data_IF_465437264866
#
_entry.id   IF_465437264866
#
_cell.length_a   1.000
_cell.length_b   1.000
_cell.length_c   1.000
_cell.angle_alpha   90.00
_cell.angle_beta   90.00
_cell.angle_gamma   90.00
#
_symmetry.space_group_name_H-M   'P 1'
#
loop_
_entity.id
_entity.type
_entity.pdbx_description
1 polymer ?
#
# COMPACT_ATOMS: atom_id res chain seq x y z
N UNK A 1 0.81 -8.95 10.86
CA UNK A 1 1.08 -7.76 10.66
C UNK A 1 1.93 -7.15 9.76
N UNK A 2 1.98 -7.43 8.31
CA UNK A 2 3.33 -7.08 7.68
C UNK A 2 3.95 -5.70 7.98
N UNK A 3 3.27 -4.62 8.11
CA UNK A 3 3.90 -3.45 8.74
C UNK A 3 3.61 -2.62 9.78
N UNK A 4 3.73 -2.74 10.90
CA UNK A 4 3.32 -2.42 12.03
C UNK A 4 2.86 -0.57 11.89
N UNK A 5 1.40 -0.86 12.81
CA UNK A 5 1.49 0.73 12.78
C UNK A 5 0.95 1.21 14.41
N UNK A 6 1.42 2.59 14.93
CA UNK A 6 1.02 2.71 16.31
C UNK A 6 -0.32 3.71 16.69
N UNK A 7 -0.79 3.80 17.51
CA UNK A 7 -1.79 4.12 17.70
C UNK A 7 -1.56 6.17 17.89
N UNK A 8 -0.23 6.29 18.42
CA UNK A 8 0.36 7.52 18.63
C UNK A 8 0.43 8.25 16.99
N UNK A 9 0.75 7.38 16.02
CA UNK A 9 0.88 7.92 14.74
C UNK A 9 -0.40 8.62 13.98
N UNK A 10 -1.60 8.41 14.26
CA UNK A 10 -2.80 9.38 14.01
C UNK A 10 -2.60 10.40 14.54
N UNK A 11 -3.04 11.46 13.23
CA UNK A 11 -2.59 12.97 13.35
C UNK A 11 -1.72 13.85 12.69
N UNK A 12 -0.34 12.48 12.71
CA UNK A 12 0.68 13.36 12.41
C UNK A 12 0.78 13.47 11.06
N UNK A 13 1.65 14.09 10.76
CA UNK A 13 1.77 14.23 8.95
C UNK A 13 2.77 13.35 8.87
N UNK A 14 2.60 12.16 7.52
CA UNK A 14 3.13 11.20 6.43
C UNK A 14 4.69 11.13 6.83
N UNK A 15 5.31 12.44 6.60
CA UNK A 15 6.78 12.30 7.03
C UNK A 15 7.58 12.26 8.28
N UNK A 16 6.60 12.44 9.04
CA UNK A 16 7.28 11.55 10.46
C UNK A 16 6.80 10.33 11.17
N UNK A 17 6.25 9.61 9.88
CA UNK A 17 5.87 8.55 10.14
C UNK A 17 6.85 7.14 9.67
N UNK A 18 7.72 7.91 8.71
CA UNK A 18 8.52 7.29 8.13
C UNK A 18 10.36 7.51 8.33
N UNK A 19 10.85 6.67 8.16
CA UNK A 19 12.21 6.49 8.67
C UNK A 19 12.70 7.60 7.50
N UNK A 20 13.64 8.78 7.72
CA UNK A 20 14.29 9.73 6.31
C UNK A 20 14.58 9.33 5.13
N UNK A 21 15.43 7.91 5.41
CA UNK A 21 16.09 7.27 3.95
C UNK A 21 14.32 6.87 3.09
N UNK A 22 13.24 7.02 3.25
CA UNK A 22 12.10 6.35 2.91
C UNK A 22 11.05 7.65 2.44
N UNK A 23 11.22 9.12 3.03
CA UNK A 23 10.41 9.94 3.00
C UNK A 23 10.31 10.15 1.63
N UNK A 24 11.29 10.36 0.83
CA UNK A 24 11.74 11.12 -0.47
C UNK A 24 10.94 10.40 -1.43
N UNK A 25 10.59 8.75 -1.41
CA UNK A 25 10.04 7.54 -2.03
C UNK A 25 9.13 8.12 -1.69
N UNK A 26 8.07 8.56 -0.65
CA UNK A 26 7.17 8.07 -0.08
C UNK A 26 5.77 9.93 -0.51
N UNK A 27 6.59 10.66 -0.83
CA UNK A 27 6.71 12.00 -1.47
C UNK A 27 6.74 12.06 -2.69
N UNK A 28 7.71 11.60 -3.66
CA UNK A 28 7.46 10.97 -5.11
C UNK A 28 6.01 9.96 -5.23
N UNK A 29 5.77 9.01 -4.36
CA UNK A 29 4.25 8.23 -4.80
C UNK A 29 3.26 9.25 -4.80
N UNK A 30 2.98 10.26 -3.41
CA UNK A 30 1.93 11.13 -3.20
C UNK A 30 1.74 12.04 -4.07
N UNK A 31 3.10 12.90 -4.85
CA UNK A 31 3.09 13.93 -5.43
C UNK A 31 2.50 13.01 -7.25
N UNK A 32 2.23 12.03 -7.63
CA UNK A 32 1.98 11.12 -9.15
C UNK A 32 0.44 11.02 -8.33
N UNK A 33 0.00 10.25 -7.37
CA UNK A 33 -0.93 10.37 -7.04
C UNK A 33 -2.52 11.37 -7.40
N UNK A 34 -1.22 12.25 -6.66
CA UNK A 34 -2.24 13.98 -6.32
C UNK A 34 -2.06 14.47 -7.63
N UNK A 35 -1.80 14.28 -8.22
CA UNK A 35 -1.61 15.39 -10.14
C UNK A 35 -2.12 14.20 -10.92
N UNK A 36 -2.21 12.88 -10.38
CA UNK A 36 -3.33 12.05 -11.41
C UNK A 36 -2.62 11.47 -12.13
N UNK A 37 -1.02 11.87 -12.24
CA UNK A 37 -0.07 11.31 -13.54
C UNK A 37 -0.23 9.69 -13.00
N UNK A 38 -0.36 9.55 -11.76
CA UNK A 38 -1.18 7.68 -11.62
C UNK A 38 -2.17 7.52 -10.77
N UNK A 39 -2.91 6.63 -11.00
CA UNK A 39 -4.30 6.28 -10.32
C UNK A 39 -3.81 5.29 -8.93
N UNK A 40 -2.44 4.27 -9.40
CA UNK A 40 -1.78 3.43 -8.40
C UNK A 40 -0.65 3.20 -8.43
N UNK A 41 0.34 3.21 -7.22
CA UNK A 41 1.53 2.91 -7.24
C UNK A 41 1.27 1.37 -6.80
N UNK A 42 2.81 0.28 -6.82
CA UNK A 42 2.55 -0.96 -6.70
C UNK A 42 3.53 -1.07 -6.62
N UNK A 43 3.98 -1.80 -5.28
CA UNK A 43 5.13 -2.75 -5.15
C UNK A 43 5.33 -4.11 -4.71
N UNK A 44 6.32 -4.86 -4.69
CA UNK A 44 6.33 -6.56 -4.08
C UNK A 44 7.56 -6.73 -3.92
N UNK A 45 7.78 -7.86 -2.36
CA UNK A 45 9.26 -8.05 -2.52
C UNK A 45 8.69 -9.49 -1.67
N UNK A 46 9.76 -10.77 -1.63
CA UNK A 46 9.50 -11.55 -0.38
C UNK A 46 10.26 -11.63 0.43
N UNK A 47 9.61 -11.60 1.55
CA UNK A 47 10.27 -11.55 3.24
C UNK A 47 10.69 -12.60 3.39
N UNK A 48 11.72 -13.31 3.73
CA UNK A 48 11.90 -14.44 3.90
C UNK A 48 11.65 -14.54 5.45
N UNK A 49 12.31 -13.33 6.33
CA UNK A 49 12.22 -13.64 7.72
C UNK A 49 10.36 -13.69 8.44
N UNK A 50 9.66 -13.26 7.04
CA UNK A 50 7.84 -13.56 7.30
C UNK A 50 7.67 -14.63 6.93
N UNK A 51 8.05 -15.29 5.89
CA UNK A 51 7.63 -16.54 5.11
C UNK A 51 6.80 -16.18 4.05
N UNK A 52 6.66 -14.78 3.91
CA UNK A 52 5.47 -13.99 2.77
C UNK A 52 5.96 -13.01 1.63
N UNK A 53 5.10 -13.46 0.46
CA UNK A 53 5.30 -12.61 -0.79
C UNK A 53 4.22 -11.29 -0.47
N UNK A 54 5.10 -10.23 0.09
CA UNK A 54 4.27 -9.16 -0.04
C UNK A 54 4.21 -8.50 -1.05
N UNK A 55 2.55 -7.83 -1.44
CA UNK A 55 2.04 -6.55 -2.36
C UNK A 55 1.69 -5.43 -1.86
N UNK A 56 2.38 -4.63 -1.73
CA UNK A 56 1.86 -2.94 -1.15
C UNK A 56 1.37 -2.40 -2.64
N UNK A 57 -0.10 -1.58 -1.95
CA UNK A 57 -0.80 -0.92 -3.28
C UNK A 57 -0.66 0.66 -2.48
N UNK A 58 -0.69 1.34 -3.20
CA UNK A 58 -0.84 3.16 -2.94
C UNK A 58 -1.80 3.33 -4.25
N UNK A 59 -3.23 3.84 -3.61
CA UNK A 59 -3.88 4.23 -4.18
C UNK A 59 -4.66 5.76 -4.07
N UNK A 60 -4.83 6.32 -5.33
CA UNK A 60 -5.20 7.65 -5.14
C UNK A 60 -6.93 7.65 -4.90
N UNK A 61 -7.63 8.03 -3.72
CA UNK A 61 -9.03 8.15 -3.69
C UNK A 61 -9.20 9.85 -3.94
N UNK A 62 -10.17 9.62 -4.76
CA UNK A 62 -11.13 10.75 -5.53
C UNK A 62 -12.58 10.71 -4.95
N UNK A 63 -12.94 11.85 -4.78
CA UNK A 63 -14.77 11.34 -4.79
C UNK A 63 -14.96 11.53 -6.28
N UNK A 64 -16.63 11.70 -6.09
CA UNK A 64 -17.89 11.44 -7.53
C UNK A 64 -16.91 13.17 -8.21
N UNK A 65 -16.44 14.04 -7.93
CA UNK A 65 -16.27 14.96 -8.88
C UNK A 65 -14.57 15.13 -9.26
N UNK A 66 -13.96 14.13 -9.10
CA UNK A 66 -12.76 13.29 -9.21
C UNK A 66 -11.69 14.21 -8.47
N UNK A 67 -12.54 14.72 -7.22
CA UNK A 67 -11.60 15.63 -6.60
C UNK A 67 -10.53 14.75 -5.65
N UNK A 68 -9.01 14.95 -5.50
CA UNK A 68 -8.01 14.01 -4.51
C UNK A 68 -8.81 14.40 -2.94
N UNK A 69 -8.53 13.15 -2.56
CA UNK A 69 -8.72 12.88 -1.11
C UNK A 69 -7.91 12.31 -0.05
N UNK A 70 -6.92 11.93 -0.78
CA UNK A 70 -6.01 11.11 -0.37
C UNK A 70 -5.34 9.79 -0.52
N UNK A 71 -4.67 8.95 0.04
CA UNK A 71 -4.07 7.90 -0.17
C UNK A 71 -4.42 6.71 0.31
N UNK A 72 -4.88 5.65 -0.16
CA UNK A 72 -5.00 4.80 0.54
C UNK A 72 -3.88 3.37 0.08
N UNK A 73 -3.57 3.08 1.47
CA UNK A 73 -2.47 2.20 1.52
C UNK A 73 -2.55 0.65 2.04
N UNK A 74 -2.58 0.05 1.13
CA UNK A 74 -3.09 -1.29 1.57
C UNK A 74 -1.63 -2.43 0.99
N UNK A 75 -1.67 -3.51 2.49
CA UNK A 75 -1.08 -4.41 2.23
C UNK A 75 -1.21 -5.98 2.07
N UNK A 76 -0.83 -6.94 1.29
CA UNK A 76 -1.57 -8.11 1.16
C UNK A 76 0.34 -9.14 1.01
N UNK A 77 -0.06 -10.23 1.88
CA UNK A 77 0.90 -11.74 1.36
C UNK A 77 0.12 -12.24 0.64
N UNK A 78 0.01 -12.44 -0.61
CA UNK A 78 0.02 -12.89 -1.47
C UNK A 78 0.78 -14.19 -1.73
N UNK A 79 1.69 -14.74 -0.98
CA UNK A 79 2.30 -16.13 -0.92
C UNK A 79 1.46 -17.34 -1.09
N UNK A 80 0.01 -17.06 -1.04
CA UNK A 80 -1.13 -18.46 -0.66
C UNK A 80 -1.81 -17.81 -2.20
N UNK A 81 -1.92 -17.06 -2.78
CA UNK A 81 -2.02 -17.13 -4.24
C UNK A 81 -1.45 -17.90 -4.91
N UNK A 82 -0.10 -17.99 -4.71
CA UNK A 82 0.83 -18.74 -5.67
C UNK A 82 0.80 -20.30 -5.57
N UNK A 83 -0.32 -20.63 -4.54
CA UNK A 83 -0.30 -22.15 -4.28
C UNK A 83 -1.91 -22.73 -4.60
N UNK A 84 -2.62 -21.55 -5.31
CA UNK A 84 -4.22 -21.92 -6.16
C UNK A 84 -3.41 -22.70 -7.21
N UNK A 85 -4.19 -24.26 -7.44
CA UNK A 85 -3.91 -25.05 -8.14
C UNK A 85 -5.39 -25.04 -8.99
N UNK A 86 -6.52 -24.60 -8.33
CA UNK A 86 -7.92 -24.60 -8.89
C UNK A 86 -8.89 -23.81 -8.98
N UNK A 87 -9.88 -23.95 -10.46
CA UNK A 87 -10.30 -22.95 -11.22
C UNK A 87 -11.06 -21.82 -10.30
N UNK A 88 -11.93 -22.14 -9.31
CA UNK A 88 -12.63 -21.88 -8.04
C UNK A 88 -12.73 -22.10 -6.67
N UNK A 89 -13.01 -21.32 -5.98
CA UNK A 89 -13.32 -21.46 -4.83
C UNK A 89 -14.40 -20.42 -3.82
N UNK A 90 -15.12 -20.73 -3.65
CA UNK A 90 -16.68 -20.37 -3.37
C UNK A 90 -17.25 -21.28 -2.22
N UNK A 91 -16.47 -21.23 -0.80
CA UNK A 91 -17.12 -21.80 0.29
C UNK A 91 -17.93 -20.52 1.04
N UNK A 92 -19.55 -20.77 0.60
CA UNK A 92 -20.01 -19.28 1.62
C UNK A 92 -20.74 -19.60 2.77
#
# INVERSE_FOLDING_TARGET
MIFKRTPSQIGRHVELCHPPKIVDKVKKIFELLRTGQKDQVTMWFKSESMGKFVYVVYKAVRDDQGEFQGVLEYVQDIQPFFEIDSDFHREL
#
